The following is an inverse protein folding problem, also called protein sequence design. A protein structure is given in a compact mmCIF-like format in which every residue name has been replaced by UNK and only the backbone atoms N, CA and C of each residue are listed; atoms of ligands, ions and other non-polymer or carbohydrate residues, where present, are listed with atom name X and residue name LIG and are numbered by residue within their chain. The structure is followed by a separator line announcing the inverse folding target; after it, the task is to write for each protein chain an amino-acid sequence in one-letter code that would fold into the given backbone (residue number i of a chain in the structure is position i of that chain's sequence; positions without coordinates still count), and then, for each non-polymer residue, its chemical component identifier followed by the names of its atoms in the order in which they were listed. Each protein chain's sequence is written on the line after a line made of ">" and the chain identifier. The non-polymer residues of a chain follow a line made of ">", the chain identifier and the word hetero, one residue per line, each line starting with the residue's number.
data_IF_351257798367
#
_entry.id   IF_351257798367
#
_cell.length_a   1.000
_cell.length_b   1.000
_cell.length_c   1.000
_cell.angle_alpha   90.00
_cell.angle_beta   90.00
_cell.angle_gamma   90.00
#
_symmetry.space_group_name_H-M   'P 1'
#
loop_
_entity.id
_entity.type
_entity.pdbx_description
1 polymer ?
#
# COMPACT_ATOMS: atom_id res chain seq x y z
N UNK A 1 -5.79 9.55 -4.51
CA UNK A 1 -4.60 9.51 -3.43
C UNK A 1 -3.20 9.49 -4.42
N UNK A 2 -2.38 9.26 -4.32
CA UNK A 2 -1.00 9.37 -5.24
C UNK A 2 -0.38 8.24 -5.07
N UNK A 3 0.61 8.23 -5.96
CA UNK A 3 1.67 6.64 -5.82
C UNK A 3 2.31 7.20 -4.26
N UNK A 4 2.90 8.73 -4.50
CA UNK A 4 3.50 9.29 -3.52
C UNK A 4 2.89 9.32 -1.98
N UNK A 5 1.57 9.45 -2.08
CA UNK A 5 0.89 9.51 -1.05
C UNK A 5 0.58 7.99 -0.42
N UNK A 6 0.54 7.21 -1.09
CA UNK A 6 0.66 5.18 -0.98
C UNK A 6 2.15 5.28 -0.27
N UNK A 7 2.92 5.44 -0.64
CA UNK A 7 4.14 5.36 -0.43
C UNK A 7 4.33 5.97 1.06
N UNK A 8 4.43 7.07 1.27
CA UNK A 8 3.78 8.07 2.38
C UNK A 8 3.55 6.97 3.78
N UNK A 9 2.26 7.03 3.34
CA UNK A 9 1.21 5.91 4.06
C UNK A 9 1.98 4.50 4.35
N UNK A 10 2.32 4.13 3.73
CA UNK A 10 3.01 2.89 4.04
C UNK A 10 3.99 2.87 4.55
N UNK A 11 5.11 3.89 4.78
CA UNK A 11 6.21 4.18 5.15
C UNK A 11 5.62 4.48 6.75
N UNK A 12 4.92 5.18 6.51
CA UNK A 12 4.19 5.24 8.31
C UNK A 12 3.94 4.28 9.12
N UNK A 13 3.11 4.04 8.66
CA UNK A 13 2.25 2.81 9.05
C UNK A 13 2.56 1.59 9.76
N UNK A 14 3.71 1.40 8.96
CA UNK A 14 5.06 0.60 9.46
C UNK A 14 5.81 0.81 10.22
N UNK A 15 6.03 2.04 10.16
CA UNK A 15 7.41 2.47 11.05
C UNK A 15 8.72 2.41 10.25
N UNK A 16 9.16 2.33 8.57
CA UNK A 16 9.98 1.70 7.75
C UNK A 16 10.52 3.02 8.02
N UNK A 17 12.03 2.94 7.91
CA UNK A 17 12.94 4.29 8.19
C UNK A 17 13.45 4.49 6.55
N UNK A 18 14.76 4.93 6.50
CA UNK A 18 14.48 5.80 4.94
C UNK A 18 15.78 4.90 4.07
N UNK A 19 16.35 4.22 5.15
CA UNK A 19 17.11 3.38 4.70
C UNK A 19 16.79 2.19 4.09
N UNK A 20 15.63 1.39 4.96
CA UNK A 20 14.92 0.48 4.98
C UNK A 20 14.07 0.64 3.71
N UNK A 21 13.49 1.83 3.43
CA UNK A 21 13.00 1.87 2.42
C UNK A 21 13.87 1.54 1.06
N UNK A 22 15.00 2.03 0.86
CA UNK A 22 15.54 2.04 0.05
C UNK A 22 15.86 0.16 -0.48
N UNK A 23 16.05 -0.28 0.74
CA UNK A 23 16.23 -1.93 0.86
C UNK A 23 15.11 -2.20 0.67
N UNK A 24 14.34 -2.33 0.57
CA UNK A 24 12.98 -2.62 0.49
C UNK A 24 12.56 -2.50 -1.10
N UNK A 25 13.01 -1.54 -2.02
CA UNK A 25 13.20 -1.89 -3.67
C UNK A 25 14.33 -2.67 -4.28
N UNK A 26 15.68 -3.09 -3.37
CA UNK A 26 16.55 -3.93 -3.98
C UNK A 26 16.07 -5.26 -3.34
N UNK A 27 15.02 -5.70 -2.79
CA UNK A 27 14.62 -6.74 -2.74
C UNK A 27 13.35 -7.07 -4.24
N UNK A 28 13.30 -6.38 -4.86
CA UNK A 28 12.64 -6.55 -5.81
C UNK A 28 13.11 -6.43 -6.85
N UNK A 29 14.66 -6.41 -6.92
CA UNK A 29 16.08 -6.57 -7.79
C UNK A 29 15.99 -5.44 -9.01
N UNK A 30 15.67 -3.89 -7.53
CA UNK A 30 15.37 -2.68 -8.30
C UNK A 30 16.63 -1.74 -7.19
N UNK A 31 17.69 -1.21 -7.45
CA UNK A 31 18.66 -0.41 -6.51
C UNK A 31 18.48 0.98 -6.86
N UNK A 32 17.72 1.72 -5.79
CA UNK A 32 17.42 3.18 -5.61
C UNK A 32 18.09 4.05 -4.11
N UNK A 33 18.65 5.14 -4.69
CA UNK A 33 19.30 6.17 -3.67
C UNK A 33 18.36 6.35 -2.30
N UNK A 34 18.66 6.45 -1.38
CA UNK A 34 18.11 6.98 -0.22
C UNK A 34 17.50 8.41 -0.72
N UNK A 35 18.68 9.17 -1.54
CA UNK A 35 17.68 10.57 -1.88
C UNK A 35 16.65 10.31 -2.60
N UNK A 36 16.73 9.22 -3.89
CA UNK A 36 15.81 9.66 -4.14
C UNK A 36 14.35 8.93 -3.79
N UNK A 37 14.22 8.13 -2.60
CA UNK A 37 13.43 7.53 -1.93
C UNK A 37 12.93 8.86 -0.89
N UNK A 38 13.70 9.65 -0.56
CA UNK A 38 13.50 11.40 0.36
C UNK A 38 12.95 12.13 -0.47
N UNK A 39 13.23 11.96 -1.96
CA UNK A 39 12.53 13.27 -2.66
C UNK A 39 11.07 12.52 -3.18
N UNK A 40 10.51 11.22 -3.07
CA UNK A 40 9.60 10.84 -3.15
C UNK A 40 8.35 10.70 -1.78
N UNK A 41 9.10 11.17 -0.77
CA UNK A 41 8.40 11.26 -0.21
C UNK A 41 8.08 12.98 0.74
N UNK A 42 8.77 13.36 0.02
CA UNK A 42 8.65 15.13 -0.04
C UNK A 42 6.81 15.23 -0.53
N UNK A 43 6.35 16.46 0.45
CA UNK A 43 5.23 16.95 0.01
C UNK A 43 5.42 17.77 -1.50
N UNK A 44 4.18 17.80 -2.29
CA UNK A 44 3.98 18.17 -3.44
C UNK A 44 4.39 19.25 -3.45
N UNK A 45 4.87 20.23 -2.93
CA UNK A 45 4.99 22.30 -3.24
C UNK A 45 6.63 22.18 -2.78
N UNK A 46 6.81 21.01 -1.87
CA UNK A 46 8.50 20.42 -1.95
C UNK A 46 9.14 21.01 -3.63
N UNK A 47 10.23 22.28 -3.39
CA UNK A 47 10.97 22.46 -4.63
C UNK A 47 11.89 20.93 -5.27
N UNK A 48 12.11 20.04 -4.03
CA UNK A 48 12.86 18.30 -4.36
C UNK A 48 11.75 17.43 -4.24
N UNK A 49 10.66 17.60 -4.54
CA UNK A 49 9.42 16.95 -4.62
C UNK A 49 9.53 15.99 -5.89
N UNK A 50 9.74 14.80 -5.99
CA UNK A 50 9.66 14.02 -7.67
C UNK A 50 8.29 13.09 -7.49
N UNK A 51 8.00 12.88 -8.60
CA UNK A 51 6.83 12.19 -8.45
C UNK A 51 6.96 10.76 -8.84
N UNK A 52 6.14 10.04 -7.88
CA UNK A 52 6.65 8.42 -7.97
C UNK A 52 5.30 7.89 -8.90
N UNK A 53 6.37 7.23 -10.35
CA UNK A 53 5.41 6.89 -11.58
C UNK A 53 4.84 5.08 -10.63
N UNK A 54 4.15 4.66 -12.05
CA UNK A 54 2.89 3.36 -11.42
C UNK A 54 4.24 2.71 -11.13
N UNK A 55 4.85 2.42 -12.11
CA UNK A 55 6.02 1.10 -12.29
C UNK A 55 6.96 1.19 -10.63
N UNK A 56 7.30 2.84 -10.59
CA UNK A 56 8.30 2.70 -9.12
C UNK A 56 7.86 2.10 -7.75
N UNK A 57 6.08 2.52 -8.12
CA UNK A 57 5.46 1.70 -6.95
C UNK A 57 5.06 0.57 -6.88
N UNK A 58 5.34 0.12 -8.71
CA UNK A 58 4.89 -1.55 -8.31
C UNK A 58 6.35 -2.06 -7.87
N UNK A 59 7.48 -1.74 -8.43
CA UNK A 59 8.25 -2.22 -7.71
C UNK A 59 8.34 -2.10 -6.16
N UNK A 60 8.30 -1.23 -5.59
CA UNK A 60 8.34 -0.55 -4.07
C UNK A 60 7.53 -1.92 -3.73
N UNK A 61 6.17 -1.86 -3.66
CA UNK A 61 4.89 -2.92 -3.61
C UNK A 61 5.68 -4.51 -3.55
N UNK A 62 6.35 -5.08 -4.72
CA UNK A 62 6.53 -6.15 -4.86
C UNK A 62 8.09 -6.52 -4.09
N UNK A 63 8.58 -5.32 -3.77
CA UNK A 63 10.15 -5.82 -2.88
C UNK A 63 9.70 -5.32 -0.97
N UNK A 64 7.87 -4.95 -0.67
CA UNK A 64 7.29 -4.90 0.56
C UNK A 64 6.75 -6.59 1.15
N UNK A 65 6.70 -7.16 -0.58
CA UNK A 65 5.76 -8.36 -0.05
C UNK A 65 7.33 -9.09 -0.06
N UNK A 66 8.00 -9.18 -0.79
CA UNK A 66 9.44 -9.88 -0.13
C UNK A 66 10.23 -9.51 1.15
N UNK A 67 10.09 -8.38 1.16
CA UNK A 67 10.47 -7.40 2.91
C UNK A 67 9.47 -8.43 4.03
N UNK A 68 8.02 -8.43 3.89
CA UNK A 68 6.76 -9.11 4.61
C UNK A 68 7.18 -10.73 4.30
N UNK A 69 7.34 -11.22 3.71
CA UNK A 69 6.64 -12.95 3.39
C UNK A 69 8.03 -13.52 3.19
N UNK A 70 9.30 -12.77 2.89
CA UNK A 70 10.38 -13.52 1.90
C UNK A 70 10.52 -13.97 0.67
N UNK A 71 11.48 -13.84 0.06
CA UNK A 71 11.67 -13.57 -1.59
C UNK A 71 11.23 -14.67 -1.80
N UNK A 72 10.70 -14.58 -2.69
CA UNK A 72 10.02 -16.69 -2.88
C UNK A 72 11.36 -16.99 -4.04
N UNK A 73 11.37 -18.44 -4.17
CA UNK A 73 12.11 -19.15 -5.33
C UNK A 73 11.31 -19.05 -6.67
N UNK A 74 12.67 -18.80 -7.07
CA UNK A 74 12.45 -18.84 -8.55
C UNK A 74 11.54 -17.64 -9.59
N UNK A 75 10.99 -16.92 -10.24
CA UNK A 75 10.38 -15.87 -11.18
C UNK A 75 9.77 -15.15 -10.36
N UNK A 76 10.29 -14.02 -10.01
CA UNK A 76 9.79 -12.43 -9.85
C UNK A 76 8.51 -12.10 -9.99
N UNK A 77 7.43 -11.38 -9.83
CA UNK A 77 6.68 -11.01 -10.24
C UNK A 77 7.32 -9.50 -10.87
N UNK A 78 6.94 -9.69 -12.31
CA UNK A 78 7.71 -8.48 -13.19
C UNK A 78 6.59 -7.17 -12.67
N UNK A 79 7.19 -6.19 -12.29
CA UNK A 79 6.29 -4.68 -12.37
C UNK A 79 5.23 -4.40 -12.92
N UNK A 80 4.54 -3.86 -12.44
CA UNK A 80 3.49 -3.55 -13.66
C UNK A 80 3.54 -1.79 -14.08
N UNK A 81 3.40 -1.77 -15.61
CA UNK A 81 3.59 -0.38 -16.11
C UNK A 81 2.74 0.81 -15.59
N UNK A 82 1.36 0.10 -15.29
CA UNK A 82 0.69 0.83 -15.02
C UNK A 82 -0.40 0.27 -14.08
N UNK A 83 -0.52 0.86 -12.84
CA UNK A 83 -1.37 0.54 -11.63
C UNK A 83 -2.20 1.36 -10.99
N UNK A 84 -3.01 0.83 -11.03
CA UNK A 84 -4.20 0.72 -9.84
C UNK A 84 -4.54 0.60 -8.73
N UNK A 85 -5.35 1.02 -7.90
CA UNK A 85 -5.94 0.74 -6.34
C UNK A 85 -6.02 -0.55 -6.50
N UNK A 86 -6.80 -1.02 -7.33
CA UNK A 86 -7.08 -2.78 -7.09
C UNK A 86 -6.05 -3.73 -7.17
N UNK A 87 -4.84 -3.19 -8.19
CA UNK A 87 -3.69 -3.77 -8.03
C UNK A 87 -2.61 -3.17 -6.18
N UNK A 88 -2.63 -2.06 -6.29
CA UNK A 88 -1.93 -1.92 -5.20
C UNK A 88 -2.78 -2.64 -3.86
N UNK A 89 -4.21 -2.46 -3.59
CA UNK A 89 -4.78 -3.25 -2.52
C UNK A 89 -4.16 -4.92 -2.69
N UNK A 90 -4.68 -5.72 -4.17
CA UNK A 90 -4.02 -7.16 -3.97
C UNK A 90 -2.59 -7.33 -3.50
N UNK A 91 -1.38 -6.03 -3.58
CA UNK A 91 -0.15 -6.34 -3.29
C UNK A 91 0.03 -6.13 -2.15
N UNK A 92 -0.23 -5.44 -1.04
CA UNK A 92 -0.83 -5.24 0.29
C UNK A 92 -1.34 -6.10 1.04
N UNK A 93 -2.52 -7.18 0.66
CA UNK A 93 -3.29 -8.21 0.84
C UNK A 93 -2.08 -9.42 1.12
N UNK A 94 -1.42 -9.22 -0.04
CA UNK A 94 -0.19 -10.87 0.06
C UNK A 94 0.80 -10.28 0.96
N UNK A 95 1.38 -9.28 0.96
CA UNK A 95 2.42 -8.78 1.98
C UNK A 95 1.79 -8.71 3.20
N UNK A 96 0.72 -8.86 3.62
CA UNK A 96 0.39 -8.64 4.66
C UNK A 96 -0.28 -10.15 5.51
N UNK A 97 -0.60 -10.92 4.26
CA UNK A 97 -1.06 -12.60 4.29
C UNK A 97 -2.36 -12.00 4.80
N UNK A 98 -3.27 -10.97 4.86
CA UNK A 98 -4.57 -11.27 5.16
C UNK A 98 -5.23 -12.35 4.69
N UNK A 99 -6.65 -12.67 5.13
CA UNK A 99 -7.96 -13.20 4.34
C UNK A 99 -8.68 -12.11 4.88
N UNK A 100 -9.93 -12.79 3.86
CA UNK A 100 -11.03 -11.38 4.07
C UNK A 100 -11.47 -11.14 4.80
N UNK A 101 -11.56 -12.02 6.31
CA UNK A 101 -12.00 -11.95 7.74
C UNK A 101 -10.98 -10.33 8.40
N UNK A 102 -9.87 -10.96 7.62
CA UNK A 102 -9.09 -10.05 8.54
C UNK A 102 -9.09 -8.58 7.78
N UNK A 103 -9.27 -8.23 6.56
CA UNK A 103 -9.44 -7.13 5.87
C UNK A 103 -11.16 -6.23 6.14
N UNK A 104 -12.09 -7.16 6.44
CA UNK A 104 -13.23 -6.63 7.01
C UNK A 104 -12.88 -6.15 8.56
N UNK A 105 -12.63 -6.75 9.21
CA UNK A 105 -11.99 -6.35 10.69
C UNK A 105 -10.98 -4.84 10.64
N UNK A 106 -10.52 -5.03 9.72
CA UNK A 106 -9.48 -3.87 9.40
C UNK A 106 -10.34 -2.60 8.83
N UNK A 107 -11.25 -2.57 8.12
CA UNK A 107 -12.10 -1.92 7.82
C UNK A 107 -13.57 -1.19 8.68
N UNK A 108 -13.45 -2.16 10.11
CA UNK A 108 -14.22 -1.90 11.00
C UNK A 108 -13.79 -0.97 12.23
N UNK A 109 -12.30 -1.13 11.70
CA UNK A 109 -11.80 0.37 12.66
C UNK A 109 -11.76 1.64 12.61
N UNK A 110 -12.21 1.80 11.08
CA UNK A 110 -12.45 3.27 10.37
C UNK A 110 -13.93 2.96 10.29
N UNK A 111 -15.02 2.40 10.72
CA UNK A 111 -15.83 2.51 10.92
C UNK A 111 -16.79 1.91 9.27
N UNK A 112 -15.66 2.00 8.22
CA UNK A 112 -16.39 1.75 6.93
C UNK A 112 -16.61 0.45 7.01
N UNK A 113 -18.20 0.27 6.61
CA UNK A 113 -18.98 -0.98 6.32
C UNK A 113 -18.93 -1.50 4.89
N UNK A 114 -18.22 -2.64 4.65
CA UNK A 114 -17.51 -3.09 3.42
C UNK A 114 -18.42 -4.83 3.68
N UNK A 115 -19.04 -5.04 2.63
CA UNK A 115 -19.48 -7.00 2.51
C UNK A 115 -18.57 -7.51 1.63
N UNK A 116 -18.63 -9.06 2.28
CA UNK A 116 -17.50 -9.76 1.65
C UNK A 116 -17.76 -9.91 0.00
N UNK A 117 -18.96 -9.88 -0.48
CA UNK A 117 -18.88 -9.68 -2.01
C UNK A 117 -18.63 -8.68 -2.45
N UNK A 118 -18.52 -7.22 -1.66
CA UNK A 118 -17.57 -6.08 -2.41
C UNK A 118 -16.35 -6.37 -2.52
N UNK A 119 -15.98 -6.78 -1.39
CA UNK A 119 -14.53 -7.08 -0.95
C UNK A 119 -14.10 -7.84 -1.97
N UNK A 120 -14.63 -9.13 -2.39
CA UNK A 120 -14.47 -10.13 -3.50
C UNK A 120 -14.19 -8.77 -4.79
N UNK A 121 -15.26 -8.44 -4.96
CA UNK A 121 -14.87 -7.63 -6.16
C UNK A 121 -13.66 -7.12 -6.80
N UNK A 122 -13.01 -6.31 -5.65
CA UNK A 122 -11.76 -5.66 -5.88
C UNK A 122 -10.76 -6.64 -6.10
N UNK A 123 -10.97 -7.93 -6.08
CA UNK A 123 -9.78 -9.34 -6.49
C UNK A 123 -10.08 -9.66 -7.63
N UNK A 124 -11.15 -9.35 -8.62
CA UNK A 124 -11.84 -10.10 -9.81
C UNK A 124 -10.64 -9.61 -11.29
N UNK A 125 -10.46 -10.28 -12.04
CA UNK A 125 -9.95 -9.80 -13.01
C UNK A 125 -10.66 -8.29 -13.84
N UNK A 126 -9.97 -7.57 -14.30
CA UNK A 126 -10.89 -6.59 -15.17
C UNK A 126 -11.68 -7.58 -16.09
N UNK A 127 -12.98 -7.01 -16.63
CA UNK A 127 -13.74 -7.38 -17.41
C UNK A 127 -14.65 -8.64 -16.92
N UNK A 128 -14.39 -8.76 -15.85
CA UNK A 128 -15.58 -9.58 -14.97
C UNK A 128 -16.60 -9.16 -14.82
N UNK A 129 -17.90 -9.44 -15.17
CA UNK A 129 -19.40 -9.30 -14.21
C UNK A 129 -19.27 -8.55 -13.16
N UNK A 130 -18.18 -9.16 -12.23
CA UNK A 130 -18.66 -9.12 -10.69
C UNK A 130 -17.20 -7.82 -10.40
N UNK A 131 -16.33 -7.62 -11.65
CA UNK A 131 -15.27 -6.79 -10.97
C UNK A 131 -16.10 -5.18 -10.50
N UNK A 132 -15.14 -4.77 -9.68
CA UNK A 132 -15.64 -3.55 -9.11
C UNK A 132 -14.02 -2.57 -9.03
N UNK A 133 -14.00 -1.45 -9.46
CA UNK A 133 -12.79 -0.55 -9.24
C UNK A 133 -12.71 -0.15 -7.63
N UNK A 134 -11.36 -0.24 -6.56
CA UNK A 134 -11.05 0.18 -5.72
C UNK A 134 -10.97 1.33 -6.26
N UNK A 135 -11.83 2.42 -5.04
CA UNK A 135 -11.82 3.80 -5.26
C UNK A 135 -10.61 4.07 -4.37
N UNK A 136 -10.06 5.66 -4.44
CA UNK A 136 -8.84 6.41 -3.18
C UNK A 136 -9.46 5.89 -1.94
N UNK A 137 -10.88 6.13 -1.85
CA UNK A 137 -11.00 6.12 -0.54
C UNK A 137 -11.24 4.78 -0.09
N UNK A 138 -11.32 3.81 -0.69
CA UNK A 138 -11.34 2.20 0.04
C UNK A 138 -9.98 2.02 0.00
N UNK A 139 -9.04 2.43 -0.32
CA UNK A 139 -7.71 1.35 -0.33
C UNK A 139 -7.53 3.12 0.89
N UNK A 140 -7.44 4.23 1.40
CA UNK A 140 -7.24 5.23 2.26
C UNK A 140 -7.63 4.79 3.30
N UNK A 141 -9.07 4.07 3.81
CA UNK A 141 -9.96 3.51 4.69
C UNK A 141 -9.16 2.43 4.88
N UNK A 142 -8.78 1.08 4.15
CA UNK A 142 -7.77 -0.15 4.62
C UNK A 142 -6.63 0.38 4.85
N UNK A 143 -5.85 1.39 4.54
CA UNK A 143 -4.74 1.98 5.30
C UNK A 143 -4.43 2.67 6.54
N UNK A 144 -5.56 3.53 6.80
CA UNK A 144 -5.59 3.93 7.88
C UNK A 144 -6.48 2.92 8.52
N UNK A 145 -7.30 2.08 8.61
CA UNK A 145 -7.54 0.72 9.40
C UNK A 145 -6.02 -0.08 9.56
N UNK A 146 -5.29 -0.21 8.90
CA UNK A 146 -4.38 -0.98 8.97
C UNK A 146 -3.45 -0.37 10.10
N UNK A 147 -2.71 1.37 9.98
CA UNK A 147 -2.45 2.28 10.77
C UNK A 147 -3.14 2.35 12.21
N UNK A 148 -4.40 2.14 12.80
CA UNK A 148 -4.94 2.06 13.65
C UNK A 148 -5.05 0.58 14.25
N UNK A 149 -4.34 -0.53 13.76
CA UNK A 149 -4.09 -1.56 13.97
C UNK A 149 -2.45 -1.97 14.89
N UNK A 150 -1.83 -1.26 14.40
CA UNK A 150 -0.31 -0.81 14.48
C UNK A 150 -0.05 -0.02 15.16
N UNK A 151 -0.86 0.85 15.32
CA UNK A 151 -0.57 2.59 16.24
C UNK A 151 -1.99 2.64 17.02
N UNK A 152 -2.23 2.36 17.25
CA UNK A 152 -3.80 2.66 18.10
C UNK A 152 -3.75 3.92 18.63
N UNK A 153 -2.51 4.63 19.33
CA UNK A 153 -2.84 5.70 20.00
C UNK A 153 -2.95 6.60 18.98
N UNK A 154 -2.63 6.45 17.40
CA UNK A 154 -3.12 7.52 15.97
C UNK A 154 -4.80 7.51 16.01
N UNK A 155 -5.76 6.24 16.23
CA UNK A 155 -7.04 6.39 16.42
C UNK A 155 -7.31 7.25 17.31
N UNK A 156 -6.87 7.22 19.08
CA UNK A 156 -7.36 8.38 20.11
C UNK A 156 -6.95 10.02 19.87
N UNK A 157 -5.87 9.91 18.91
CA UNK A 157 -5.87 11.06 18.61
C UNK A 157 -6.64 11.70 17.48
N UNK A 158 -6.97 11.04 16.75
CA UNK A 158 -7.74 11.48 15.80
C UNK A 158 -9.31 11.33 15.40
N UNK A 159 -9.59 10.45 16.91
CA UNK A 159 -11.14 10.54 17.86
C UNK A 159 -11.05 11.95 18.69
N UNK A 160 -10.19 12.23 19.48
CA UNK A 160 -10.18 13.53 19.73
C UNK A 160 -10.03 15.12 18.76
N UNK A 161 -10.07 15.05 17.82
CA UNK A 161 -9.97 16.21 16.80
C UNK A 161 -11.33 16.68 15.79
N UNK A 162 -12.13 15.40 15.82
CA UNK A 162 -13.13 15.16 15.42
C UNK A 162 -14.30 15.85 16.12
#
# INVERSE_FOLDING_TARGET
>A
MTNNDILRRIRYTFDIKDAAMADIFSLADVEVSQEQVTHWLKKEEDTAFVKLSDKELAVFLNGFINFKRGKREGAQPVPEDRLNNNMVFQKLRIALNLKAEDILDIFQLVEFRLSSHELSAFFRKPGNKNYRECKDQILRNFLLGVQYQLRPQDKQIDSELE
#
